data_IF_809636683173
#
_entry.id   IF_809636683173
#
_cell.length_a   1.000
_cell.length_b   1.000
_cell.length_c   1.000
_cell.angle_alpha   90.00
_cell.angle_beta   90.00
_cell.angle_gamma   90.00
#
_symmetry.space_group_name_H-M   'P 1'
#
loop_
_entity.id
_entity.type
_entity.pdbx_description
1 polymer ?
#
# COMPACT_ATOMS: atom_id res chain seq x y z
N UNK A 1 21.24 -8.57 23.66
CA UNK A 1 20.73 -8.20 22.73
C UNK A 1 19.89 -9.37 22.20
N UNK A 2 19.00 -10.49 22.68
CA UNK A 2 18.31 -11.28 22.57
C UNK A 2 16.96 -11.17 22.80
N UNK A 3 16.35 -10.95 23.85
CA UNK A 3 15.47 -10.24 24.27
C UNK A 3 14.10 -9.41 23.10
N UNK A 4 14.89 -8.73 22.30
CA UNK A 4 14.20 -7.81 21.48
C UNK A 4 14.03 -9.12 20.21
N UNK A 5 14.49 -10.05 20.09
CA UNK A 5 14.25 -10.70 18.71
C UNK A 5 13.27 -11.77 18.81
N UNK A 6 13.21 -12.10 20.20
CA UNK A 6 11.95 -13.13 20.40
C UNK A 6 10.84 -12.63 21.38
N UNK A 7 10.62 -11.24 20.93
CA UNK A 7 9.34 -10.26 20.85
C UNK A 7 9.15 -10.44 19.60
N UNK A 8 9.83 -10.36 18.72
CA UNK A 8 9.54 -9.84 17.45
C UNK A 8 8.97 -11.34 16.36
N UNK A 9 10.04 -12.64 16.64
CA UNK A 9 9.32 -13.79 16.74
C UNK A 9 8.20 -14.34 17.12
N UNK A 10 7.96 -13.44 18.15
CA UNK A 10 6.36 -13.78 18.66
C UNK A 10 5.45 -13.08 18.09
N UNK A 11 5.45 -12.01 17.99
CA UNK A 11 4.78 -11.15 17.09
C UNK A 11 4.45 -11.87 15.75
N UNK A 12 5.07 -12.30 14.66
CA UNK A 12 5.00 -12.91 13.59
C UNK A 12 4.32 -14.50 13.59
N UNK A 13 4.67 -15.21 15.10
CA UNK A 13 3.53 -16.41 15.14
C UNK A 13 2.44 -15.88 15.71
N UNK A 14 1.65 -15.04 16.19
CA UNK A 14 0.54 -14.38 16.40
C UNK A 14 -0.37 -13.36 14.96
N UNK A 15 0.45 -13.22 13.96
CA UNK A 15 -0.14 -12.84 12.43
C UNK A 15 -0.20 -13.80 11.95
N UNK A 16 0.51 -15.03 11.85
CA UNK A 16 0.39 -16.29 11.49
C UNK A 16 -0.90 -16.84 11.46
N UNK A 17 -1.32 -17.14 12.83
CA UNK A 17 -2.49 -17.51 13.76
C UNK A 17 -3.66 -16.86 13.37
N UNK A 18 -3.67 -15.55 13.75
CA UNK A 18 -4.87 -14.76 12.85
C UNK A 18 -5.04 -14.56 11.23
N UNK A 19 -4.06 -14.99 10.55
CA UNK A 19 -4.30 -14.91 9.29
C UNK A 19 -4.98 -16.54 9.14
N UNK A 20 -4.05 -17.32 9.71
CA UNK A 20 -4.95 -19.09 9.30
C UNK A 20 -6.19 -18.76 9.81
N UNK A 21 -6.98 -18.57 11.10
CA UNK A 21 -8.16 -18.35 11.29
C UNK A 21 -8.77 -17.66 10.17
N UNK A 22 -8.64 -16.63 10.27
CA UNK A 22 -9.22 -15.62 8.90
C UNK A 22 -9.27 -16.18 7.62
N UNK A 23 -8.40 -16.82 6.96
CA UNK A 23 -8.97 -17.78 6.21
C UNK A 23 -9.23 -18.75 5.87
N UNK A 24 -9.36 -20.14 7.17
CA UNK A 24 -10.21 -20.93 7.71
C UNK A 24 -11.70 -20.66 7.57
N UNK A 25 -12.22 -19.27 8.01
CA UNK A 25 -13.42 -18.89 7.80
C UNK A 25 -14.27 -19.20 6.45
N UNK A 26 -14.89 -20.11 6.27
CA UNK A 26 -15.83 -20.41 5.17
C UNK A 26 -16.72 -20.23 5.05
N UNK A 27 -17.77 -19.34 6.09
CA UNK A 27 -18.80 -19.50 6.18
C UNK A 27 -19.57 -17.93 6.09
N UNK A 28 -18.48 -17.28 5.42
CA UNK A 28 -18.77 -16.08 4.76
C UNK A 28 -18.82 -15.30 3.47
N UNK A 29 -17.75 -16.53 2.83
CA UNK A 29 -17.46 -15.67 1.21
C UNK A 29 -16.03 -15.57 1.16
N UNK A 30 -15.69 -13.93 0.44
CA UNK A 30 -14.65 -14.02 0.08
C UNK A 30 -13.48 -13.12 1.85
N UNK A 31 -12.62 -13.63 2.50
CA UNK A 31 -11.95 -13.08 3.34
C UNK A 31 -10.94 -12.35 2.41
N UNK A 32 -10.87 -10.58 2.99
CA UNK A 32 -9.94 -9.64 2.35
C UNK A 32 -8.80 -9.41 3.80
N UNK A 33 -7.72 -9.63 2.62
CA UNK A 33 -6.28 -9.76 3.93
C UNK A 33 -6.04 -8.17 3.31
N UNK A 34 -5.22 -7.53 4.03
CA UNK A 34 -4.71 -6.27 3.48
C UNK A 34 -3.41 -6.08 4.38
N UNK A 35 -2.38 -6.21 3.79
CA UNK A 35 -1.20 -6.04 4.66
C UNK A 35 -0.68 -4.67 3.91
N UNK A 36 -0.21 -3.72 4.55
CA UNK A 36 0.65 -2.16 4.48
C UNK A 36 1.96 -2.34 4.82
N UNK A 37 2.58 -1.14 3.94
CA UNK A 37 3.97 -1.50 3.76
C UNK A 37 4.82 -2.52 4.65
N UNK A 38 4.75 -4.24 3.51
CA UNK A 38 5.35 -4.72 3.78
C UNK A 38 7.13 -4.67 3.94
N UNK A 39 7.61 -3.35 3.09
CA UNK A 39 8.99 -3.61 3.39
C UNK A 39 9.23 -2.90 4.78
N UNK A 40 8.74 -2.20 5.59
CA UNK A 40 8.71 -2.02 6.66
C UNK A 40 9.18 -3.40 8.10
N UNK A 41 8.65 -3.94 7.54
CA UNK A 41 9.03 -5.08 8.05
C UNK A 41 10.49 -5.48 8.04
N UNK A 42 11.60 -5.10 8.85
CA UNK A 42 12.76 -5.55 9.29
C UNK A 42 13.22 -6.92 9.14
N UNK A 43 12.70 -7.59 10.63
CA UNK A 43 12.80 -8.66 11.45
C UNK A 43 11.79 -9.72 10.36
N UNK A 44 11.86 -10.58 9.77
CA UNK A 44 11.59 -12.27 9.70
C UNK A 44 10.39 -11.73 8.97
N UNK A 45 10.76 -10.97 8.18
CA UNK A 45 10.07 -11.02 6.34
C UNK A 45 10.06 -11.53 5.66
N UNK A 46 11.14 -12.29 5.52
CA UNK A 46 11.76 -13.76 4.98
C UNK A 46 10.59 -14.93 5.34
N UNK A 47 9.96 -14.81 6.62
CA UNK A 47 9.42 -16.13 6.99
C UNK A 47 8.00 -15.32 6.32
N UNK A 48 7.82 -14.14 7.30
CA UNK A 48 6.26 -13.69 6.58
C UNK A 48 5.84 -13.87 4.83
N UNK A 49 6.92 -13.41 3.67
CA UNK A 49 6.83 -13.32 2.51
C UNK A 49 6.57 -15.44 2.21
N UNK A 50 7.46 -16.04 2.76
CA UNK A 50 7.24 -17.68 2.55
C UNK A 50 5.69 -18.08 3.23
N UNK A 51 5.10 -17.30 4.49
CA UNK A 51 3.67 -17.61 5.10
C UNK A 51 3.00 -17.48 4.08
N UNK A 52 3.12 -16.14 3.99
CA UNK A 52 2.06 -15.57 2.51
C UNK A 52 1.50 -15.99 1.39
N UNK A 53 3.15 -16.90 0.54
CA UNK A 53 3.53 -17.49 -0.63
C UNK A 53 2.37 -19.18 -0.21
N UNK A 54 2.62 -19.35 0.54
CA UNK A 54 1.86 -20.55 0.97
C UNK A 54 0.70 -19.92 1.14
N UNK A 55 -0.23 -19.56 1.49
CA UNK A 55 -1.10 -19.29 2.05
C UNK A 55 -2.27 -18.38 0.83
N UNK A 56 -1.68 -17.94 0.15
CA UNK A 56 -2.23 -17.19 -1.59
C UNK A 56 -2.02 -18.54 -2.46
N UNK A 57 -1.61 -19.73 -2.37
CA UNK A 57 -1.86 -21.57 -2.78
C UNK A 57 -3.16 -22.37 -2.23
N UNK A 58 -3.10 -22.18 -1.05
CA UNK A 58 -4.05 -23.14 0.31
C UNK A 58 -5.35 -22.22 0.20
N UNK A 59 -5.68 -20.69 0.00
CA UNK A 59 -6.72 -20.00 0.30
C UNK A 59 -7.50 -19.55 -0.68
N UNK A 60 -7.91 -20.17 -1.72
CA UNK A 60 -8.38 -19.16 -3.20
C UNK A 60 -9.59 -18.15 -2.85
N UNK A 61 -10.58 -18.20 -1.47
CA UNK A 61 -11.41 -17.77 -1.13
C UNK A 61 -11.08 -16.38 -0.35
N UNK A 62 -9.47 -16.39 -0.21
CA UNK A 62 -8.70 -15.17 0.63
C UNK A 62 -8.26 -14.03 -0.26
N UNK A 63 -8.73 -13.23 -0.69
CA UNK A 63 -8.13 -12.13 -1.41
C UNK A 63 -7.08 -11.28 -0.45
N UNK A 64 -5.80 -11.03 -1.10
CA UNK A 64 -5.17 -10.25 -0.77
C UNK A 64 -4.34 -9.17 -1.26
N UNK A 65 -4.30 -8.10 -0.67
CA UNK A 65 -3.81 -6.74 -0.89
C UNK A 65 -2.69 -6.15 -0.24
N UNK A 66 -1.54 -5.94 -0.94
CA UNK A 66 0.06 -5.96 0.08
C UNK A 66 0.57 -4.90 -0.90
N UNK A 67 0.20 -3.73 -0.08
CA UNK A 67 1.24 -2.75 -0.43
C UNK A 67 3.10 -2.77 -0.12
N UNK A 68 3.50 -2.01 -0.70
CA UNK A 68 5.00 -2.71 -0.45
C UNK A 68 5.86 -1.53 -1.43
N UNK A 69 7.31 -0.60 -1.12
CA UNK A 69 8.05 -0.18 -2.24
C UNK A 69 8.41 -1.47 -3.08
N UNK A 70 9.18 -1.27 -3.68
CA UNK A 70 9.16 -1.91 -5.27
C UNK A 70 10.37 -2.81 -5.45
N UNK A 71 10.77 -3.22 -3.67
CA UNK A 71 12.06 -3.72 -3.70
C UNK A 71 12.08 -5.51 -4.06
N UNK A 72 13.20 -5.91 -4.95
CA UNK A 72 13.37 -6.39 -5.77
C UNK A 72 13.12 -8.30 -5.19
N UNK A 73 13.29 -8.02 -3.68
CA UNK A 73 13.70 -9.22 -3.06
C UNK A 73 11.66 -9.60 -2.66
N UNK A 74 10.94 -8.46 -2.33
CA UNK A 74 9.64 -8.64 -2.13
C UNK A 74 8.79 -9.42 -3.44
N UNK A 75 9.20 -9.07 -3.99
CA UNK A 75 8.48 -9.22 -5.79
C UNK A 75 9.09 -10.71 -6.15
N UNK A 76 9.79 -10.67 -5.97
CA UNK A 76 10.91 -12.60 -6.44
C UNK A 76 9.17 -13.59 -5.45
N UNK A 77 9.38 -13.36 -4.15
CA UNK A 77 8.71 -13.93 -3.28
C UNK A 77 6.85 -14.21 -3.79
N UNK A 78 6.41 -12.66 -4.48
CA UNK A 78 5.33 -12.19 -4.50
C UNK A 78 4.98 -12.60 -6.36
N UNK A 79 5.45 -12.88 -6.63
CA UNK A 79 5.32 -13.37 -8.59
C UNK A 79 5.16 -14.25 -8.73
N UNK A 80 5.12 -15.72 -7.98
CA UNK A 80 4.76 -16.98 -8.11
C UNK A 80 3.32 -17.05 -7.78
N UNK A 81 2.98 -16.23 -7.36
CA UNK A 81 0.87 -16.09 -7.33
C UNK A 81 0.97 -15.49 -8.54
N UNK A 82 -0.30 -16.10 -9.72
CA UNK A 82 -0.89 -15.24 -10.31
C UNK A 82 -1.49 -14.01 -9.44
N UNK A 83 -1.15 -13.14 -10.44
CA UNK A 83 -1.48 -11.34 -9.43
C UNK A 83 -1.79 -10.68 -10.93
N UNK A 84 -3.00 -9.51 -10.69
CA UNK A 84 -2.61 -8.10 -10.88
C UNK A 84 -1.66 -7.52 -10.23
N UNK A 85 -0.52 -6.81 -11.54
CA UNK A 85 0.06 -6.23 -9.83
C UNK A 85 -0.37 -4.56 -10.80
N UNK A 86 -0.01 -3.86 -9.46
CA UNK A 86 -0.55 -2.25 -9.46
C UNK A 86 0.20 -2.11 -8.97
N UNK A 87 1.39 -0.94 -10.06
CA UNK A 87 2.71 -0.30 -9.89
C UNK A 87 2.01 0.80 -10.29
N UNK A 88 1.94 1.98 -8.90
CA UNK A 88 1.63 2.98 -9.08
C UNK A 88 3.37 3.90 -9.64
N UNK A 89 4.36 3.64 -9.73
CA UNK A 89 5.21 4.14 -10.35
C UNK A 89 5.79 4.14 -11.62
N UNK A 90 4.58 3.65 -12.48
CA UNK A 90 4.87 3.30 -13.74
C UNK A 90 4.48 4.12 -14.85
N UNK A 91 3.63 5.31 -14.05
CA UNK A 91 3.14 6.15 -15.22
C UNK A 91 2.88 8.10 -14.44
N UNK A 92 4.66 8.34 -14.93
CA UNK A 92 4.86 9.49 -14.95
C UNK A 92 3.17 10.59 -15.18
N UNK A 93 2.62 9.91 -16.29
CA UNK A 93 1.89 10.90 -17.24
C UNK A 93 0.58 10.81 -16.46
N UNK A 94 0.21 9.76 -15.92
CA UNK A 94 -0.89 9.38 -14.53
C UNK A 94 -0.50 9.85 -13.24
N UNK A 95 0.29 10.06 -12.83
CA UNK A 95 0.36 10.51 -11.76
C UNK A 95 0.56 12.35 -11.94
N UNK A 96 1.20 12.86 -12.49
CA UNK A 96 1.16 14.02 -13.43
C UNK A 96 -0.18 14.49 -13.45
N UNK A 97 -1.26 13.47 -14.36
CA UNK A 97 -2.43 13.86 -13.76
C UNK A 97 -3.21 13.42 -12.50
N UNK A 98 -3.17 13.16 -11.83
CA UNK A 98 -3.36 13.10 -10.55
C UNK A 98 -2.85 13.76 -10.02
N UNK A 99 -1.62 14.78 -9.87
CA UNK A 99 -1.62 15.30 -8.83
C UNK A 99 -2.25 16.86 -8.95
N UNK A 100 -2.02 16.95 -10.59
CA UNK A 100 -2.50 18.25 -11.34
C UNK A 100 -4.07 18.18 -11.14
N UNK A 101 -4.82 17.26 -10.94
CA UNK A 101 -6.16 16.75 -10.25
C UNK A 101 -6.13 17.45 -8.94
N UNK A 102 -5.24 16.55 -8.12
CA UNK A 102 -5.44 17.25 -6.36
C UNK A 102 -5.44 18.64 -6.00
N UNK A 103 -4.08 19.19 -6.95
CA UNK A 103 -3.47 20.66 -6.46
C UNK A 103 -5.20 21.44 -7.09
N UNK A 104 -6.01 21.20 -7.88
CA UNK A 104 -6.86 22.15 -8.19
C UNK A 104 -8.16 21.47 -7.26
N UNK A 105 -8.48 20.47 -6.49
CA UNK A 105 -9.01 20.10 -5.48
C UNK A 105 -9.10 20.79 -4.55
N UNK A 106 -8.00 20.70 -3.86
CA UNK A 106 -7.38 21.60 -2.68
C UNK A 106 -7.44 23.07 -2.75
N UNK A 107 -7.25 23.37 -4.06
CA UNK A 107 -6.74 25.12 -4.34
C UNK A 107 -8.62 25.46 -3.97
N UNK A 108 -9.56 24.99 -5.16
CA UNK A 108 -11.05 24.65 -5.14
C UNK A 108 -11.23 24.96 -3.05
N UNK A 109 -10.84 24.15 -2.67
CA UNK A 109 -11.36 23.87 -1.21
C UNK A 109 -11.09 24.83 -0.61
N UNK A 110 -9.62 25.76 -0.42
CA UNK A 110 -9.29 27.21 0.07
C UNK A 110 -10.08 27.98 -0.33
N UNK A 111 -10.19 28.23 -1.67
CA UNK A 111 -11.69 29.24 -1.80
C UNK A 111 -12.74 29.23 -1.15
N UNK A 112 -13.02 28.14 -0.85
CA UNK A 112 -14.11 27.91 -0.37
C UNK A 112 -14.81 28.28 1.44
N UNK A 113 -13.18 27.83 1.39
CA UNK A 113 -13.38 28.05 2.92
C UNK A 113 -12.81 29.74 3.76
N UNK A 114 -11.78 30.18 2.73
CA UNK A 114 -11.99 31.57 2.90
C UNK A 114 -12.15 32.99 2.25
N UNK A 115 -12.88 32.78 1.09
CA UNK A 115 -13.22 33.53 0.36
C UNK A 115 -12.26 34.27 -0.33
N UNK A 116 -11.65 33.47 -0.95
CA UNK A 116 -10.06 34.09 -1.39
C UNK A 116 -10.75 34.84 -2.99
N UNK A 117 -10.26 35.92 -3.38
CA UNK A 117 -10.18 35.95 -4.65
C UNK A 117 -9.39 35.08 -5.72
N UNK A 118 -10.35 34.90 -6.89
CA UNK A 118 -9.85 34.36 -8.26
C UNK A 118 -8.34 34.39 -8.47
N UNK A 119 -7.77 35.57 -8.46
CA UNK A 119 -6.70 36.16 -8.74
C UNK A 119 -5.36 35.40 -7.97
N UNK A 120 -5.80 35.09 -6.26
CA UNK A 120 -5.08 34.22 -5.96
C UNK A 120 -5.22 33.07 -6.03
N UNK A 121 -6.14 32.38 -6.01
CA UNK A 121 -6.06 31.26 -6.79
C UNK A 121 -5.69 30.68 -7.96
N UNK A 122 -5.51 31.68 -8.84
CA UNK A 122 -4.72 31.18 -10.40
C UNK A 122 -3.35 31.39 -10.02
N UNK A 123 -2.44 32.39 -8.44
CA UNK A 123 -0.98 32.25 -8.61
C UNK A 123 -1.15 30.78 -7.79
N UNK A 124 -1.65 30.85 -6.99
CA UNK A 124 -1.28 29.30 -5.91
C UNK A 124 -1.32 28.53 -6.83
N UNK A 125 -2.34 28.08 -7.36
CA UNK A 125 -2.70 26.90 -8.70
C UNK A 125 -1.48 26.38 -9.59
N UNK A 126 -1.05 28.11 -10.07
CA UNK A 126 0.14 27.61 -10.72
C UNK A 126 1.64 27.44 -10.41
N UNK A 127 1.81 28.35 -9.15
CA UNK A 127 2.74 28.33 -8.53
C UNK A 127 2.97 26.71 -7.87
N UNK A 128 2.02 26.06 -7.59
CA UNK A 128 1.79 24.37 -7.14
C UNK A 128 2.36 23.65 -8.00
N UNK A 129 1.68 23.97 -9.15
CA UNK A 129 1.65 23.21 -10.86
C UNK A 129 3.20 23.15 -10.74
N UNK A 130 3.93 24.07 -11.11
CA UNK A 130 5.05 24.71 -11.23
C UNK A 130 6.40 24.04 -10.67
N UNK A 131 5.72 23.91 -9.10
CA UNK A 131 6.53 22.85 -8.01
C UNK A 131 6.20 21.94 -8.00
N UNK A 132 5.40 20.99 -8.23
CA UNK A 132 5.02 19.66 -8.57
C UNK A 132 6.08 18.35 -8.73
N UNK A 133 6.70 19.02 -9.54
CA UNK A 133 7.57 18.36 -10.84
C UNK A 133 7.32 16.72 -11.15
N UNK A 134 5.88 16.98 -11.78
CA UNK A 134 5.03 15.71 -12.03
C UNK A 134 4.99 14.61 -11.14
N UNK A 135 5.00 14.66 -9.73
CA UNK A 135 5.13 13.81 -8.62
C UNK A 135 4.39 14.26 -7.35
#
# INVERSE_FOLDING_TARGET
MQLLLDRKGDEIQIIEKIVEAAAGNRERGYTYLIVDALDECVIGLSDLLEFISRMLSISPHTKWIISSRNWPKIEKYLDTAQKARLCFELNEKSISAAVAIYIEFKVDGLVKRNQYTTTILDTVQRYLSQNANDT
#
